data_IF_847819076682
#
_entry.id   IF_847819076682
#
_cell.length_a   1.000
_cell.length_b   1.000
_cell.length_c   1.000
_cell.angle_alpha   90.00
_cell.angle_beta   90.00
_cell.angle_gamma   90.00
#
_symmetry.space_group_name_H-M   'P 1'
#
loop_
_entity.id
_entity.type
_entity.pdbx_description
1 polymer ?
#
# COMPACT_ATOMS: atom_id res chain seq x y z
N UNK A 1 12.15 39.23 53.50
CA UNK A 1 10.37 38.97 53.74
C UNK A 1 10.23 37.81 54.35
N UNK A 2 9.00 37.05 55.11
CA UNK A 2 8.89 36.04 55.80
C UNK A 2 7.67 35.52 55.13
N UNK A 3 7.96 34.05 54.98
CA UNK A 3 6.56 32.82 54.09
C UNK A 3 5.84 33.00 55.06
N UNK A 4 4.66 33.29 54.59
CA UNK A 4 3.11 33.85 55.69
C UNK A 4 2.85 31.80 55.41
N UNK A 5 2.96 31.14 54.61
CA UNK A 5 3.29 29.58 54.99
C UNK A 5 3.85 29.02 56.31
N UNK A 6 5.22 28.79 56.44
CA UNK A 6 6.18 28.39 57.05
C UNK A 6 6.96 29.29 58.19
N UNK A 7 6.48 31.10 57.84
CA UNK A 7 7.35 32.11 58.56
C UNK A 7 8.99 31.83 58.40
N UNK A 8 9.63 31.20 57.08
CA UNK A 8 10.90 31.45 57.36
C UNK A 8 11.32 32.86 56.43
N UNK A 9 12.45 33.30 56.65
CA UNK A 9 12.73 34.15 56.00
C UNK A 9 13.58 33.90 54.59
N UNK A 10 12.78 34.76 53.66
CA UNK A 10 13.26 34.92 52.23
C UNK A 10 13.94 36.00 51.61
N UNK A 11 14.83 36.24 51.00
CA UNK A 11 15.52 37.57 50.03
C UNK A 11 14.45 38.13 50.04
N UNK A 12 14.53 39.56 49.66
CA UNK A 12 13.72 40.53 48.38
C UNK A 12 14.06 40.10 47.81
N UNK A 13 13.10 39.48 46.90
CA UNK A 13 13.05 39.14 45.10
C UNK A 13 12.73 37.75 44.91
N UNK A 14 12.80 36.74 45.94
CA UNK A 14 12.77 35.07 45.98
C UNK A 14 11.33 34.96 46.00
N UNK A 15 10.93 34.34 44.29
CA UNK A 15 9.94 33.50 43.95
C UNK A 15 8.93 32.96 44.82
N UNK A 16 9.97 31.91 44.94
CA UNK A 16 9.67 30.96 46.03
C UNK A 16 10.28 30.98 47.51
N UNK A 17 9.91 30.32 48.24
CA UNK A 17 10.49 29.99 49.65
C UNK A 17 11.62 28.92 49.67
N UNK A 18 12.51 29.34 50.12
CA UNK A 18 13.80 27.90 50.36
C UNK A 18 13.14 27.39 51.44
N UNK A 19 12.77 27.39 52.22
CA UNK A 19 12.15 26.19 52.96
C UNK A 19 11.33 25.43 52.93
N UNK A 20 9.94 25.51 52.22
CA UNK A 20 8.96 24.73 51.77
C UNK A 20 8.42 24.53 50.38
N UNK A 21 9.22 25.58 49.73
CA UNK A 21 8.93 26.04 48.19
C UNK A 21 7.60 26.44 48.04
N UNK A 22 6.71 27.23 49.14
CA UNK A 22 5.99 27.94 48.78
C UNK A 22 5.94 29.38 47.74
N UNK A 23 5.09 29.59 47.05
CA UNK A 23 5.21 30.78 46.21
C UNK A 23 5.27 32.30 47.62
N UNK A 24 5.99 33.08 47.35
CA UNK A 24 5.84 34.21 48.22
C UNK A 24 5.61 35.67 47.30
N UNK A 25 4.40 35.90 47.60
CA UNK A 25 3.64 36.95 47.24
C UNK A 25 3.98 38.66 47.06
N UNK A 26 4.53 38.67 46.30
CA UNK A 26 5.53 39.72 46.10
C UNK A 26 6.35 40.40 44.85
N UNK A 27 5.29 40.19 43.57
CA UNK A 27 5.54 40.27 42.31
C UNK A 27 4.28 40.00 41.96
N UNK A 28 3.67 41.49 41.50
CA UNK A 28 2.02 41.35 40.81
C UNK A 28 2.53 40.79 39.37
N UNK A 29 2.06 39.52 39.29
CA UNK A 29 1.27 38.61 38.20
C UNK A 29 0.21 39.03 38.13
N UNK A 30 -0.24 40.29 36.96
CA UNK A 30 -1.44 40.36 36.63
C UNK A 30 -1.68 39.22 35.51
N UNK A 31 -2.79 38.71 35.85
CA UNK A 31 -3.84 37.43 35.62
C UNK A 31 -3.52 37.28 34.06
N UNK A 32 -3.17 35.40 34.16
CA UNK A 32 -4.03 34.85 32.66
C UNK A 32 -4.41 35.69 31.54
N UNK A 33 -3.18 35.24 30.57
CA UNK A 33 -3.73 35.14 29.15
C UNK A 33 -1.99 34.32 28.60
N UNK A 34 -2.69 32.60 28.38
CA UNK A 34 -1.49 31.75 28.13
C UNK A 34 -1.55 31.79 26.57
N UNK A 35 -0.67 33.20 26.24
CA UNK A 35 0.00 33.31 24.55
C UNK A 35 1.30 32.61 24.59
N UNK A 36 1.13 31.06 24.39
CA UNK A 36 2.52 30.71 23.90
C UNK A 36 2.24 30.50 22.47
N UNK A 37 2.69 32.01 21.61
CA UNK A 37 2.84 31.90 20.05
C UNK A 37 4.36 31.40 20.11
N UNK A 38 4.75 30.54 19.77
CA UNK A 38 5.31 30.18 18.33
C UNK A 38 5.27 28.94 17.75
N UNK A 39 4.79 27.75 18.25
CA UNK A 39 4.56 26.22 17.28
C UNK A 39 3.30 25.92 17.38
N UNK A 40 2.31 27.16 17.35
CA UNK A 40 0.74 26.97 16.87
C UNK A 40 0.62 26.88 15.10
N UNK A 41 1.61 27.49 14.54
CA UNK A 41 1.17 28.22 13.05
C UNK A 41 1.63 26.59 12.04
N UNK A 42 2.84 26.11 12.95
CA UNK A 42 3.61 25.04 11.79
C UNK A 42 2.56 23.81 12.72
N UNK A 43 2.42 23.31 14.17
CA UNK A 43 1.91 22.30 14.30
C UNK A 43 0.27 22.11 13.32
N UNK A 44 -0.17 23.19 12.92
CA UNK A 44 -1.62 23.18 11.95
C UNK A 44 -1.64 23.15 10.87
N UNK A 45 -0.49 23.80 9.96
CA UNK A 45 0.50 23.32 8.55
C UNK A 45 0.90 22.05 9.17
N UNK A 46 1.52 21.69 9.47
CA UNK A 46 1.92 19.76 9.58
C UNK A 46 1.01 19.00 9.82
N UNK A 47 -0.06 19.54 10.25
CA UNK A 47 -1.60 18.43 10.49
C UNK A 47 -1.94 18.39 9.51
N UNK A 48 -2.30 19.57 8.10
CA UNK A 48 -2.72 19.89 7.11
C UNK A 48 -2.27 19.04 6.31
N UNK A 49 -0.67 19.30 5.73
CA UNK A 49 0.32 18.31 5.20
C UNK A 49 0.14 16.99 5.75
N UNK A 50 0.06 16.55 6.55
CA UNK A 50 -0.44 14.87 6.80
C UNK A 50 -1.36 14.63 6.63
N UNK A 51 -3.01 15.04 6.56
CA UNK A 51 -3.99 15.13 6.57
C UNK A 51 -4.34 14.87 4.94
N UNK A 52 -3.54 15.70 4.03
CA UNK A 52 -3.31 16.04 2.81
C UNK A 52 -2.60 14.43 1.95
N UNK A 53 -1.54 14.18 2.62
CA UNK A 53 -0.92 12.78 2.28
C UNK A 53 -1.28 11.46 2.52
N UNK A 54 -2.31 11.46 3.70
CA UNK A 54 -2.85 10.55 4.00
C UNK A 54 -4.38 10.52 3.18
N UNK A 55 -4.99 11.48 2.80
CA UNK A 55 -6.12 11.38 1.05
C UNK A 55 -5.54 11.14 0.10
N UNK A 56 -4.00 11.54 -0.45
CA UNK A 56 -3.72 11.51 -1.30
C UNK A 56 -3.10 9.72 -1.59
N UNK A 57 -2.25 8.91 -0.47
CA UNK A 57 -2.44 8.12 -0.18
C UNK A 57 -3.59 6.78 -0.64
N UNK A 58 -4.72 7.09 0.00
CA UNK A 58 -5.92 6.78 0.18
C UNK A 58 -6.29 6.27 -1.39
N UNK A 59 -6.40 7.96 -2.08
CA UNK A 59 -6.92 7.53 -3.75
C UNK A 59 -6.29 6.56 -4.54
N UNK A 60 -4.63 6.54 -4.05
CA UNK A 60 -3.56 6.00 -5.45
C UNK A 60 -3.89 4.31 -4.58
N UNK A 61 -4.52 4.03 -3.51
CA UNK A 61 -4.26 2.70 -2.95
C UNK A 61 -5.58 2.23 -4.05
N UNK A 62 -6.42 2.57 -3.81
CA UNK A 62 -7.84 2.59 -3.96
C UNK A 62 -7.77 2.34 -6.10
N UNK A 63 -7.03 3.47 -6.61
CA UNK A 63 -6.24 3.30 -7.82
C UNK A 63 -6.16 2.01 -8.51
N UNK A 64 -4.87 1.76 -7.40
CA UNK A 64 -4.05 0.04 -7.29
C UNK A 64 -4.65 -0.70 -7.38
N UNK A 65 -5.95 -0.70 -6.48
CA UNK A 65 -6.77 -1.89 -6.21
C UNK A 65 -7.72 -2.08 -7.65
N UNK A 66 -8.19 -0.81 -7.91
CA UNK A 66 -8.89 -1.32 -9.26
C UNK A 66 -8.52 -1.39 -10.68
N UNK A 67 -6.62 -1.72 -10.53
CA UNK A 67 -6.06 -1.60 -11.51
C UNK A 67 -5.93 -3.28 -11.66
N UNK A 68 -5.47 -3.77 -10.04
CA UNK A 68 -5.13 -5.40 -10.22
C UNK A 68 -6.54 -5.67 -10.59
N UNK A 69 -8.03 -5.23 -9.88
CA UNK A 69 -8.96 -6.23 -9.76
C UNK A 69 -9.16 -6.23 -11.64
N UNK A 70 -8.94 -4.99 -12.47
CA UNK A 70 -9.27 -4.63 -13.90
C UNK A 70 -8.51 -6.00 -14.69
N UNK A 71 -6.95 -5.95 -14.18
CA UNK A 71 -6.30 -6.86 -14.86
C UNK A 71 -6.47 -8.64 -14.97
N UNK A 72 -7.33 -9.07 -13.02
CA UNK A 72 -7.32 -10.51 -12.78
C UNK A 72 -8.71 -10.32 -13.78
N UNK A 73 -10.03 -9.87 -14.13
CA UNK A 73 -11.57 -9.79 -15.11
C UNK A 73 -10.76 -10.39 -16.14
N UNK A 74 -9.77 -9.66 -16.92
CA UNK A 74 -9.04 -9.45 -18.31
C UNK A 74 -8.16 -11.08 -18.59
N UNK A 75 -7.49 -11.05 -17.47
CA UNK A 75 -7.21 -12.28 -17.49
C UNK A 75 -8.15 -13.46 -17.41
N UNK A 76 -9.35 -13.76 -16.78
CA UNK A 76 -10.46 -14.38 -16.75
C UNK A 76 -10.90 -14.71 -17.78
N UNK A 77 -11.00 -13.44 -18.30
CA UNK A 77 -11.95 -13.67 -19.79
C UNK A 77 -11.07 -13.94 -20.48
N UNK A 78 -10.12 -14.08 -20.93
CA UNK A 78 -9.05 -14.62 -22.00
C UNK A 78 -8.82 -15.62 -21.98
N UNK A 79 -8.99 -16.61 -20.37
CA UNK A 79 -8.85 -17.78 -20.25
C UNK A 79 -9.93 -18.64 -20.16
N UNK A 80 -11.16 -17.40 -20.08
CA UNK A 80 -12.42 -18.67 -20.52
C UNK A 80 -12.63 -18.36 -22.22
N UNK A 81 -12.41 -17.34 -23.18
CA UNK A 81 -12.41 -17.47 -24.08
C UNK A 81 -11.47 -18.37 -24.99
N UNK A 82 -10.19 -18.90 -24.40
CA UNK A 82 -9.22 -20.00 -24.74
C UNK A 82 -9.85 -21.21 -24.24
N UNK A 83 -10.50 -21.15 -23.34
CA UNK A 83 -11.30 -22.80 -23.46
C UNK A 83 -12.36 -22.92 -24.27
N UNK A 84 -13.31 -22.03 -24.58
CA UNK A 84 -14.05 -21.92 -25.32
C UNK A 84 -13.57 -22.33 -27.03
N UNK A 85 -12.56 -21.75 -27.28
CA UNK A 85 -11.67 -21.94 -28.51
C UNK A 85 -10.76 -23.79 -28.61
N UNK A 86 -11.04 -24.19 -27.16
CA UNK A 86 -10.39 -25.60 -27.10
C UNK A 86 -11.63 -26.45 -27.14
N UNK A 87 -12.89 -26.35 -26.84
CA UNK A 87 -14.44 -27.29 -26.89
C UNK A 87 -14.61 -26.83 -29.00
N UNK A 88 -14.05 -25.73 -29.30
CA UNK A 88 -14.29 -25.93 -30.89
C UNK A 88 -13.07 -26.18 -31.71
N UNK A 89 -11.92 -26.65 -30.93
CA UNK A 89 -11.01 -27.39 -32.04
C UNK A 89 -10.21 -26.37 -32.45
N UNK A 90 -10.37 -24.60 -32.36
CA UNK A 90 -9.83 -23.84 -33.27
C UNK A 90 -8.27 -23.54 -31.85
N UNK A 91 -7.35 -24.21 -32.15
CA UNK A 91 -6.07 -24.40 -31.29
C UNK A 91 -5.24 -23.20 -31.38
N UNK A 92 -5.43 -22.66 -32.85
CA UNK A 92 -4.71 -21.20 -33.07
C UNK A 92 -4.97 -20.00 -32.27
N UNK A 93 -6.52 -20.04 -32.26
CA UNK A 93 -7.10 -18.96 -31.15
C UNK A 93 -7.21 -19.56 -30.16
N UNK A 94 -7.08 -20.45 -29.51
CA UNK A 94 -7.00 -20.54 -28.10
C UNK A 94 -5.58 -20.06 -27.89
N UNK A 95 -4.36 -20.56 -28.19
CA UNK A 95 -3.25 -20.38 -28.02
C UNK A 95 -2.64 -18.69 -27.96
N UNK A 96 -3.65 -18.46 -28.82
CA UNK A 96 -3.43 -16.46 -28.89
C UNK A 96 -4.31 -16.10 -28.06
N UNK A 97 -5.14 -16.34 -27.48
CA UNK A 97 -6.03 -15.91 -26.68
C UNK A 97 -5.46 -16.53 -24.96
N UNK A 98 -4.37 -17.64 -24.83
CA UNK A 98 -3.95 -18.23 -23.68
C UNK A 98 -2.28 -16.80 -23.64
N UNK A 99 -1.97 -17.13 -24.35
CA UNK A 99 -0.49 -15.75 -24.85
C UNK A 99 -1.11 -14.59 -24.49
N UNK A 100 -2.33 -14.24 -24.89
CA UNK A 100 -2.97 -12.90 -24.15
C UNK A 100 -3.24 -12.88 -22.22
N UNK A 101 -3.62 -13.89 -21.78
CA UNK A 101 -3.46 -13.87 -20.62
C UNK A 101 -2.17 -14.10 -19.86
N UNK A 102 -1.70 -14.41 -20.53
CA UNK A 102 -0.13 -14.79 -20.06
C UNK A 102 0.85 -13.34 -20.01
N UNK A 103 0.67 -12.88 -21.27
CA UNK A 103 1.26 -11.08 -21.18
C UNK A 103 0.04 -10.23 -20.00
N UNK A 104 -0.66 -10.46 -19.31
CA UNK A 104 -1.82 -9.66 -18.62
C UNK A 104 -0.89 -9.69 -16.91
N UNK A 105 -0.99 -11.16 -16.66
CA UNK A 105 0.46 -11.67 -15.53
C UNK A 105 1.29 -12.57 -15.74
N UNK A 106 2.14 -12.24 -15.91
CA UNK A 106 3.43 -12.92 -16.14
C UNK A 106 3.27 -13.68 -14.54
N UNK A 107 3.21 -12.73 -13.73
CA UNK A 107 3.31 -13.65 -12.32
C UNK A 107 2.49 -14.62 -11.13
N UNK A 108 1.52 -15.04 -12.34
CA UNK A 108 0.43 -15.97 -11.63
C UNK A 108 1.06 -17.31 -12.41
N UNK A 109 2.26 -17.86 -12.03
CA UNK A 109 3.05 -18.90 -12.25
C UNK A 109 2.21 -19.89 -11.73
N UNK A 110 1.04 -20.44 -10.65
CA UNK A 110 0.27 -21.59 -10.62
C UNK A 110 -0.73 -21.38 -11.94
N UNK A 111 -1.16 -20.72 -12.35
CA UNK A 111 -2.49 -21.12 -13.61
C UNK A 111 -1.45 -21.33 -15.07
N UNK A 112 -0.53 -21.02 -15.57
CA UNK A 112 0.41 -21.44 -16.50
C UNK A 112 0.66 -22.62 -16.38
N UNK A 113 0.84 -23.43 -15.09
CA UNK A 113 1.28 -24.68 -14.72
C UNK A 113 0.39 -25.42 -15.18
N UNK A 114 -1.10 -25.27 -14.71
CA UNK A 114 -2.16 -26.50 -14.81
C UNK A 114 -2.37 -26.56 -15.92
N UNK A 115 -2.43 -24.82 -17.06
CA UNK A 115 -2.60 -25.02 -18.59
C UNK A 115 -1.42 -25.92 -19.46
N UNK A 116 -0.35 -25.70 -18.76
CA UNK A 116 0.89 -26.75 -19.88
C UNK A 116 0.52 -28.21 -19.47
N UNK A 117 0.18 -28.40 -18.31
CA UNK A 117 -0.33 -29.96 -17.68
C UNK A 117 -1.63 -30.16 -18.80
N UNK A 118 -2.38 -29.73 -18.90
CA UNK A 118 -3.92 -30.18 -19.29
C UNK A 118 -3.55 -30.24 -20.83
N UNK A 119 -3.07 -28.78 -21.68
CA UNK A 119 -2.18 -29.19 -23.18
C UNK A 119 -1.57 -29.71 -23.20
N UNK A 120 -0.19 -30.40 -22.59
CA UNK A 120 0.01 -31.76 -22.84
C UNK A 120 -0.46 -32.96 -22.79
N UNK A 121 -0.98 -33.19 -21.73
CA UNK A 121 -2.00 -34.16 -21.97
C UNK A 121 -3.35 -34.46 -22.92
N UNK A 122 -3.78 -33.33 -23.70
CA UNK A 122 -4.56 -33.09 -24.86
C UNK A 122 -3.95 -33.13 -26.11
N UNK A 123 -2.36 -32.61 -26.07
CA UNK A 123 -2.29 -32.68 -27.83
C UNK A 123 -1.24 -33.90 -28.17
N UNK A 124 -0.81 -34.83 -27.14
CA UNK A 124 -0.89 -36.12 -27.81
C UNK A 124 -1.85 -36.70 -28.27
N UNK A 125 -2.87 -36.28 -28.71
CA UNK A 125 -3.85 -36.46 -29.27
C UNK A 125 -4.26 -36.25 -30.87
N UNK A 126 -3.90 -34.55 -30.80
CA UNK A 126 -4.16 -33.80 -31.77
C UNK A 126 -3.23 -33.10 -32.38
N UNK A 127 -3.18 -32.52 -33.74
CA UNK A 127 -2.15 -31.56 -34.09
C UNK A 127 -1.45 -30.26 -33.20
N UNK A 128 -0.45 -29.73 -32.99
CA UNK A 128 -0.22 -29.10 -32.52
C UNK A 128 -0.26 -27.62 -33.44
N UNK A 129 -1.00 -26.49 -32.83
CA UNK A 129 -0.75 -25.28 -33.49
C UNK A 129 0.86 -24.32 -33.94
N UNK A 130 1.15 -23.32 -34.18
CA UNK A 130 2.23 -23.05 -35.10
C UNK A 130 3.45 -22.77 -33.63
N UNK A 131 2.93 -22.40 -32.71
CA UNK A 131 4.08 -21.73 -31.15
C UNK A 131 4.34 -23.20 -30.64
N UNK A 132 3.22 -23.92 -30.62
CA UNK A 132 3.46 -25.57 -30.04
C UNK A 132 4.74 -26.35 -30.55
N UNK A 133 4.20 -26.29 -32.32
CA UNK A 133 5.57 -26.90 -33.40
C UNK A 133 6.58 -26.75 -32.86
N UNK A 134 6.73 -25.53 -32.67
CA UNK A 134 8.27 -24.72 -32.27
C UNK A 134 8.47 -25.02 -31.07
N UNK A 135 7.88 -24.92 -29.84
CA UNK A 135 8.21 -25.67 -28.89
C UNK A 135 8.13 -26.93 -29.01
N UNK A 136 7.61 -27.83 -29.01
CA UNK A 136 7.97 -29.57 -29.22
C UNK A 136 9.34 -29.59 -29.94
N UNK A 137 9.59 -28.99 -30.79
CA UNK A 137 11.01 -29.04 -31.76
C UNK A 137 11.93 -28.85 -31.02
N UNK A 138 12.12 -27.32 -29.93
CA UNK A 138 12.91 -27.34 -29.12
C UNK A 138 13.44 -28.16 -27.86
N UNK A 139 11.63 -28.69 -27.60
CA UNK A 139 12.31 -29.97 -26.59
C UNK A 139 12.62 -31.18 -27.18
N UNK A 140 11.90 -31.59 -28.27
CA UNK A 140 13.15 -32.67 -28.45
C UNK A 140 14.50 -32.61 -28.87
N UNK A 141 14.80 -31.07 -29.52
CA UNK A 141 16.55 -30.65 -29.55
C UNK A 141 16.81 -31.07 -28.65
N UNK A 142 16.52 -30.42 -27.23
CA UNK A 142 17.45 -30.88 -26.25
C UNK A 142 16.81 -31.76 -25.36
N UNK A 143 16.67 -33.28 -25.71
CA UNK A 143 16.54 -34.26 -24.97
C UNK A 143 17.72 -35.55 -26.07
#
# INVERSE_FOLDING_TARGET
>A
MYCRKCGAENDAGSRFCCKCGAPVQGISEGAEGADGGSHRRNRKILCIVLASCVLVASVAIAAVAISKKSSEKRFGDNVARAGKYMEELDYDKAEDSYLKAISIDEKQESHTCSWHAYMRRRMSRKKPGRFWKKALKTLEAAR
#
